data_IF_396841604429
#
_entry.id   IF_396841604429
#
_cell.length_a   1.000
_cell.length_b   1.000
_cell.length_c   1.000
_cell.angle_alpha   90.00
_cell.angle_beta   90.00
_cell.angle_gamma   90.00
#
_symmetry.space_group_name_H-M   'P 1'
#
loop_
_entity.id
_entity.type
_entity.pdbx_description
1 polymer ?
#
# COMPACT_ATOMS: atom_id res chain seq x y z
N UNK A 1 16.88 19.82 0.75
CA UNK A 1 16.58 19.10 -0.76
C UNK A 1 15.14 18.25 -0.61
N UNK A 2 14.41 18.76 -1.29
CA UNK A 2 12.81 18.24 -1.60
C UNK A 2 13.14 16.40 -1.87
N UNK A 3 12.93 15.55 -1.64
CA UNK A 3 12.97 14.08 -1.95
C UNK A 3 12.59 13.98 -3.46
N UNK A 4 13.57 13.41 -3.80
CA UNK A 4 13.03 13.23 -5.54
C UNK A 4 12.20 11.94 -5.64
N UNK A 5 11.43 12.98 -6.59
CA UNK A 5 9.78 12.07 -6.77
C UNK A 5 9.78 10.99 -6.82
N UNK A 6 10.72 9.95 -7.02
CA UNK A 6 10.45 8.58 -7.09
C UNK A 6 11.04 8.07 -5.95
N UNK A 7 11.32 8.93 -5.03
CA UNK A 7 12.27 7.20 -3.51
C UNK A 7 10.44 7.24 -2.59
N UNK A 8 10.34 8.08 -2.61
CA UNK A 8 8.80 8.06 -1.81
C UNK A 8 8.22 6.88 -2.27
N UNK A 9 7.64 6.80 -3.70
CA UNK A 9 6.44 6.21 -4.58
C UNK A 9 7.34 4.45 -4.35
N UNK A 10 8.65 4.29 -4.62
CA UNK A 10 9.28 3.18 -4.79
C UNK A 10 9.33 2.67 -3.28
N UNK A 11 9.53 3.34 -2.15
CA UNK A 11 9.87 3.12 -0.87
C UNK A 11 8.65 2.70 -0.63
N UNK A 12 7.28 3.09 -1.13
CA UNK A 12 5.63 2.80 -0.81
C UNK A 12 5.49 1.15 -1.60
N UNK A 13 6.17 1.10 -2.59
CA UNK A 13 5.62 -0.09 -3.27
C UNK A 13 6.52 -1.27 -2.25
N UNK A 14 7.47 -0.89 -2.35
CA UNK A 14 8.56 -1.99 -1.56
C UNK A 14 7.80 -2.08 -0.15
N UNK A 15 7.35 -1.46 0.41
CA UNK A 15 6.71 -1.95 2.01
C UNK A 15 5.40 -2.42 1.62
N UNK A 16 4.36 -1.78 0.71
CA UNK A 16 3.00 -2.79 0.22
C UNK A 16 3.47 -3.94 -0.44
N UNK A 17 4.37 -4.20 -1.12
CA UNK A 17 4.62 -5.36 -1.53
C UNK A 17 5.49 -6.40 -0.54
N UNK A 18 6.02 -5.79 0.59
CA UNK A 18 6.23 -6.76 1.42
C UNK A 18 4.85 -7.22 2.87
N UNK A 19 4.58 -5.90 3.07
CA UNK A 19 2.82 -6.27 3.84
C UNK A 19 2.23 -7.24 2.79
N UNK A 20 1.57 -7.36 1.75
CA UNK A 20 0.92 -8.03 0.80
C UNK A 20 1.38 -9.16 0.75
N UNK A 21 2.68 -9.64 0.62
CA UNK A 21 3.29 -10.42 0.02
C UNK A 21 3.43 -11.17 -1.24
N UNK A 22 3.25 -9.84 -2.16
CA UNK A 22 3.30 -9.78 -4.00
C UNK A 22 4.29 -9.07 -4.61
N UNK A 23 4.84 -9.63 -5.97
CA UNK A 23 5.97 -8.58 -6.09
C UNK A 23 5.68 -7.59 -6.50
N UNK A 24 6.63 -6.73 -6.37
CA UNK A 24 6.89 -5.35 -6.75
C UNK A 24 6.59 -4.76 -8.29
N UNK A 25 6.73 -6.14 -9.37
CA UNK A 25 6.17 -5.86 -10.42
C UNK A 25 5.04 -6.07 -10.63
N UNK A 26 3.97 -6.33 -9.95
CA UNK A 26 2.67 -6.56 -9.57
C UNK A 26 1.88 -5.16 -9.16
N UNK A 27 2.61 -4.60 -9.18
CA UNK A 27 1.85 -3.01 -8.23
C UNK A 27 2.32 -2.34 -9.22
N UNK A 28 1.82 -0.81 -8.70
CA UNK A 28 1.61 0.08 -9.50
C UNK A 28 1.16 1.36 -9.06
N UNK A 29 1.44 2.27 -9.23
CA UNK A 29 0.75 3.76 -8.33
C UNK A 29 -0.32 4.46 -9.52
N UNK A 30 -1.07 3.98 -9.42
CA UNK A 30 -2.14 4.59 -10.90
C UNK A 30 -3.04 6.37 -10.47
N UNK A 31 -2.64 6.51 -9.52
CA UNK A 31 -3.03 8.01 -9.23
C UNK A 31 -2.16 8.26 -7.73
N UNK A 32 -1.85 10.23 -8.28
CA UNK A 32 -1.15 10.46 -6.75
C UNK A 32 0.11 10.47 -6.47
N UNK A 33 1.07 11.02 -7.56
CA UNK A 33 2.27 10.01 -7.36
C UNK A 33 2.96 11.08 -6.76
N UNK A 34 2.55 12.30 -7.45
CA UNK A 34 2.61 13.78 -6.54
C UNK A 34 2.16 14.16 -5.13
N UNK A 35 0.53 13.52 -4.79
CA UNK A 35 -0.57 13.62 -3.67
C UNK A 35 0.22 12.45 -2.62
N UNK A 36 -0.44 13.25 -1.37
CA UNK A 36 -0.40 12.48 -0.50
C UNK A 36 -1.15 11.09 -0.46
N UNK A 37 -2.17 11.19 -0.86
CA UNK A 37 -3.04 10.55 -1.38
C UNK A 37 -3.17 9.57 -2.45
N UNK A 38 -2.64 8.16 -2.40
CA UNK A 38 -2.34 7.36 -3.75
C UNK A 38 -2.77 6.32 -4.08
N UNK A 39 -3.57 5.81 -4.96
CA UNK A 39 -4.17 4.92 -5.69
C UNK A 39 -3.10 3.82 -6.07
N UNK A 40 -2.91 2.38 -5.48
CA UNK A 40 -1.92 1.35 -6.08
C UNK A 40 -2.77 0.50 -6.78
N UNK A 41 -2.55 0.50 -7.25
CA UNK A 41 -3.02 -1.49 -8.38
C UNK A 41 -2.30 -1.94 -8.04
N UNK A 42 -2.84 -3.60 -7.25
CA UNK A 42 -2.59 -4.91 -7.03
C UNK A 42 -2.69 -5.87 -7.89
N UNK A 43 -1.72 -6.17 -8.53
CA UNK A 43 -1.89 -7.61 -9.15
C UNK A 43 -1.78 -8.52 -8.56
N UNK A 44 -2.48 -9.87 -8.10
CA UNK A 44 -2.66 -11.35 -7.66
C UNK A 44 -3.54 -11.80 -7.62
N UNK A 45 -3.91 -12.72 -6.82
CA UNK A 45 -4.80 -13.61 -6.33
C UNK A 45 -6.32 -12.71 -5.62
N UNK A 46 -7.09 -12.36 -5.91
CA UNK A 46 -7.89 -11.21 -5.69
C UNK A 46 -8.57 -12.07 -3.95
N UNK A 47 -8.74 -13.43 -3.66
CA UNK A 47 -8.91 -13.94 -2.46
C UNK A 47 -7.59 -13.55 -1.05
N UNK A 48 -6.48 -13.55 -1.54
CA UNK A 48 -5.62 -13.54 -1.03
C UNK A 48 -5.75 -11.87 -0.59
N UNK A 49 -5.62 -11.42 -1.27
CA UNK A 49 -5.13 -9.99 -1.01
C UNK A 49 -6.49 -8.97 -0.58
N UNK A 50 -7.36 -10.05 -0.39
CA UNK A 50 -8.70 -9.00 0.01
C UNK A 50 -8.25 -9.47 1.28
N UNK A 51 -8.30 -10.59 1.74
CA UNK A 51 -8.14 -11.68 3.11
C UNK A 51 -6.98 -10.69 3.85
N UNK A 52 -5.75 -9.73 3.12
CA UNK A 52 -4.77 -9.34 3.63
C UNK A 52 -5.06 -7.88 3.99
N UNK A 53 -6.11 -7.16 3.26
CA UNK A 53 -6.84 -5.94 3.31
C UNK A 53 -8.22 -6.04 4.68
N UNK A 54 -8.64 -6.96 4.89
CA UNK A 54 -9.86 -7.03 5.96
C UNK A 54 -8.78 -7.30 7.71
N UNK A 55 -7.82 -8.03 7.56
CA UNK A 55 -7.14 -7.49 8.85
C UNK A 55 -6.26 -6.84 9.01
N UNK A 56 -5.62 -6.11 8.00
CA UNK A 56 -5.13 -4.69 7.97
C UNK A 56 -6.41 -3.46 8.63
N UNK A 57 -7.02 -3.53 8.41
CA UNK A 57 -8.53 -2.61 8.39
C UNK A 57 -8.73 -2.71 10.35
N UNK A 58 -9.21 -4.31 10.36
CA UNK A 58 -9.53 -4.90 11.92
C UNK A 58 -8.58 -4.31 12.47
N UNK A 59 -7.52 -4.23 12.66
CA UNK A 59 -6.28 -3.72 13.64
C UNK A 59 -6.28 -2.07 13.57
N UNK A 60 -6.77 -1.79 12.34
CA UNK A 60 -7.04 -0.19 12.47
C UNK A 60 -8.68 0.29 13.31
N UNK A 61 -8.91 -0.69 13.41
CA UNK A 61 -10.27 0.03 13.97
C UNK A 61 -10.26 -0.48 15.53
N UNK A 62 -9.38 -1.19 16.38
CA UNK A 62 -8.91 -1.45 17.52
C UNK A 62 -7.79 -0.38 18.29
N UNK A 63 -6.91 -0.10 16.91
CA UNK A 63 -6.26 0.89 17.47
C UNK A 63 -6.61 2.42 17.63
N UNK A 64 -7.82 2.53 17.15
CA UNK A 64 -8.06 3.96 17.04
C UNK A 64 -9.41 4.66 18.02
N UNK A 65 -9.90 3.05 18.98
CA UNK A 65 -10.94 3.22 20.07
C UNK A 65 -10.69 3.95 21.23
N UNK A 66 -8.95 4.19 20.99
CA UNK A 66 -8.49 4.82 22.28
C UNK A 66 -8.10 6.31 21.90
N UNK A 67 -9.06 7.10 21.22
CA UNK A 67 -8.42 8.12 21.13
C UNK A 67 -9.95 9.16 20.76
#
# INVERSE_FOLDING_TARGET
MPPEKGQANAALIALLAKVFGVPKTSMSIVRGETDRNKSILIGGRPDYITAKVVVALEYYDEANEDN
#
